data_IF_420161613768
#
_entry.id   IF_420161613768
#
_cell.length_a   1.000
_cell.length_b   1.000
_cell.length_c   1.000
_cell.angle_alpha   90.00
_cell.angle_beta   90.00
_cell.angle_gamma   90.00
#
_symmetry.space_group_name_H-M   'P 1'
#
loop_
_entity.id
_entity.type
_entity.pdbx_description
1 polymer ?
#
# COMPACT_ATOMS: atom_id res chain seq x y z
N UNK A 1 -0.55 15.49 -2.06
CA UNK A 1 -0.07 14.93 -3.00
C UNK A 1 1.78 15.56 -2.88
N UNK A 2 2.49 14.74 -3.60
CA UNK A 2 4.01 15.09 -3.85
C UNK A 2 3.90 15.11 -5.35
N UNK A 3 4.89 15.52 -5.94
CA UNK A 3 5.43 15.27 -7.67
C UNK A 3 6.87 15.68 -7.75
N UNK A 4 7.14 14.30 -8.01
CA UNK A 4 8.47 14.38 -8.53
C UNK A 4 8.74 15.09 -9.85
N UNK A 5 9.86 16.11 -10.44
CA UNK A 5 9.46 15.81 -11.82
C UNK A 5 10.91 15.87 -12.40
N UNK A 6 11.16 15.03 -13.66
CA UNK A 6 12.42 14.79 -14.16
C UNK A 6 13.19 13.74 -13.63
N UNK A 7 12.56 12.69 -13.34
CA UNK A 7 13.42 12.07 -12.85
C UNK A 7 14.41 11.08 -13.59
N UNK A 8 15.13 11.01 -14.07
CA UNK A 8 15.86 10.61 -15.18
C UNK A 8 16.30 9.29 -14.75
N UNK A 9 16.03 7.98 -15.64
CA UNK A 9 16.16 6.65 -15.08
C UNK A 9 16.71 5.92 -16.40
N UNK A 10 17.71 4.55 -16.17
CA UNK A 10 17.73 3.31 -17.34
C UNK A 10 16.66 2.92 -17.67
N UNK A 11 16.21 2.95 -18.30
CA UNK A 11 15.06 2.35 -19.64
C UNK A 11 15.22 0.32 -19.87
N UNK A 12 15.85 0.46 -20.79
CA UNK A 12 16.24 -0.94 -21.44
C UNK A 12 17.10 -0.46 -22.09
N UNK A 13 18.39 -1.60 -22.56
CA UNK A 13 19.90 -1.64 -23.90
C UNK A 13 18.94 -2.36 -24.65
N UNK A 14 18.83 -2.25 -25.63
CA UNK A 14 18.40 -2.72 -27.27
C UNK A 14 19.70 -3.41 -27.55
N UNK A 15 19.35 -4.68 -28.58
CA UNK A 15 19.82 -5.54 -28.60
C UNK A 15 21.50 -5.31 -29.65
N UNK A 16 21.73 -4.38 -29.83
CA UNK A 16 23.03 -3.61 -30.82
C UNK A 16 23.73 -2.45 -29.47
N UNK A 17 23.33 -2.74 -28.28
CA UNK A 17 24.09 -2.17 -26.91
C UNK A 17 23.68 -0.49 -26.79
N UNK A 18 22.90 -0.08 -27.56
CA UNK A 18 22.45 1.22 -27.24
C UNK A 18 21.54 0.94 -25.97
N UNK A 19 22.10 1.98 -25.49
CA UNK A 19 21.68 1.75 -23.77
C UNK A 19 20.47 3.74 -23.97
N UNK A 20 18.82 3.27 -23.59
CA UNK A 20 18.02 4.43 -23.41
C UNK A 20 17.46 4.58 -21.70
N UNK A 21 17.45 5.88 -22.07
CA UNK A 21 17.34 6.52 -20.54
C UNK A 21 15.98 7.26 -21.12
N UNK A 22 15.03 7.43 -19.94
CA UNK A 22 13.61 7.86 -19.77
C UNK A 22 13.58 8.66 -18.69
N UNK A 23 12.93 9.69 -19.55
CA UNK A 23 12.95 10.69 -18.39
C UNK A 23 10.95 10.57 -17.50
N UNK A 24 10.86 10.64 -16.79
CA UNK A 24 9.52 9.91 -15.85
C UNK A 24 8.88 11.32 -15.34
N UNK A 25 7.89 11.40 -15.27
CA UNK A 25 7.04 12.06 -13.96
C UNK A 25 6.20 11.52 -13.22
N UNK A 26 6.86 11.55 -12.00
CA UNK A 26 5.95 10.45 -11.09
C UNK A 26 5.08 11.20 -10.16
N UNK A 27 3.47 11.24 -10.21
CA UNK A 27 2.87 11.58 -9.49
C UNK A 27 2.02 10.91 -8.43
N UNK A 28 2.37 11.13 -6.87
CA UNK A 28 2.04 10.10 -6.19
C UNK A 28 0.93 10.63 -5.16
N UNK A 29 -0.42 10.25 -4.94
CA UNK A 29 -1.31 10.85 -4.21
C UNK A 29 -1.45 9.79 -2.70
N UNK A 30 -1.34 10.10 -1.60
CA UNK A 30 -1.46 9.17 -0.14
C UNK A 30 -2.85 9.94 0.35
N UNK A 31 -3.71 9.10 0.78
CA UNK A 31 -4.86 9.01 1.13
C UNK A 31 -4.78 8.28 2.75
N UNK A 32 -4.74 9.07 3.49
CA UNK A 32 -5.28 8.49 5.47
C UNK A 32 -6.20 8.70 6.01
N UNK A 33 -7.32 7.73 6.39
CA UNK A 33 -8.37 8.00 6.99
C UNK A 33 -8.43 7.33 8.06
N UNK A 34 -8.01 8.16 9.71
CA UNK A 34 -8.12 7.15 10.58
C UNK A 34 -9.38 7.94 11.29
N UNK A 35 -10.55 6.31 11.82
CA UNK A 35 -11.73 6.64 12.72
C UNK A 35 -11.35 5.90 14.15
N UNK A 36 -12.13 6.30 14.99
CA UNK A 36 -11.98 6.02 16.36
C UNK A 36 -12.76 6.56 17.08
N UNK A 37 -14.02 5.47 17.41
CA UNK A 37 -15.37 5.19 17.83
C UNK A 37 -14.89 4.66 19.47
N UNK A 38 -15.91 5.08 20.28
CA UNK A 38 -15.84 4.41 21.74
C UNK A 38 -17.51 4.26 22.17
N UNK A 39 -17.77 2.69 21.94
CA UNK A 39 -19.14 2.70 21.77
C UNK A 39 -19.66 2.99 23.80
N UNK A 40 -18.49 2.47 24.40
CA UNK A 40 -19.08 2.73 26.01
C UNK A 40 -17.78 2.94 26.77
N UNK A 41 -17.56 2.88 28.38
CA UNK A 41 -16.36 2.96 28.94
C UNK A 41 -15.40 1.44 28.48
N UNK A 42 -16.04 0.42 28.39
CA UNK A 42 -15.72 -1.00 27.96
C UNK A 42 -15.24 -1.22 26.64
N UNK A 43 -16.28 -0.28 25.49
CA UNK A 43 -15.76 -1.03 24.31
C UNK A 43 -15.30 0.37 23.14
N UNK A 44 -14.28 0.11 22.57
CA UNK A 44 -13.79 0.70 21.56
C UNK A 44 -13.03 0.41 20.31
N UNK A 45 -13.47 1.02 19.41
CA UNK A 45 -12.97 0.40 18.02
C UNK A 45 -12.04 1.45 17.29
N UNK A 46 -11.02 1.40 16.95
CA UNK A 46 -9.81 1.77 15.93
C UNK A 46 -10.22 1.77 14.65
N UNK A 47 -9.99 2.28 13.76
CA UNK A 47 -9.68 1.97 12.32
C UNK A 47 -9.32 3.01 11.55
N UNK A 48 -8.11 2.23 10.84
CA UNK A 48 -6.79 2.95 10.01
C UNK A 48 -6.70 2.09 8.86
N UNK A 49 -7.51 3.22 7.77
CA UNK A 49 -7.00 2.90 6.21
C UNK A 49 -6.50 3.87 5.67
N UNK A 50 -4.85 3.38 4.66
CA UNK A 50 -4.16 4.37 4.09
C UNK A 50 -4.28 3.89 2.86
N UNK A 51 -4.36 4.40 1.61
CA UNK A 51 -4.45 4.47 0.24
C UNK A 51 -3.44 5.12 -0.63
N UNK A 52 -2.61 4.42 -1.30
CA UNK A 52 -1.87 5.00 -1.91
C UNK A 52 -1.48 5.01 -3.06
N UNK A 53 -1.28 5.69 -4.35
CA UNK A 53 -1.51 5.55 -5.68
C UNK A 53 -0.28 6.65 -6.63
N UNK A 54 0.43 6.04 -7.30
CA UNK A 54 1.29 6.39 -7.81
C UNK A 54 1.78 5.91 -8.98
N UNK A 55 1.64 7.12 -10.21
CA UNK A 55 1.64 6.99 -11.67
C UNK A 55 3.23 7.46 -12.02
N UNK A 56 4.04 6.45 -12.63
CA UNK A 56 4.91 7.21 -13.73
C UNK A 56 4.47 7.78 -14.69
N UNK A 57 4.70 8.17 -15.66
CA UNK A 57 4.37 8.98 -16.71
C UNK A 57 5.56 9.41 -17.60
N UNK A 58 6.34 8.84 -18.39
CA UNK A 58 7.45 8.72 -19.38
C UNK A 58 6.94 9.81 -20.39
N UNK A 59 7.76 11.20 -19.77
CA UNK A 59 7.83 12.65 -20.77
C UNK A 59 8.67 12.18 -22.21
N UNK A 60 9.73 11.85 -22.02
CA UNK A 60 10.74 11.71 -23.24
C UNK A 60 12.11 10.33 -23.12
N UNK A 61 12.05 9.77 -24.40
CA UNK A 61 13.43 9.08 -24.22
C UNK A 61 14.95 9.62 -24.92
N UNK A 62 15.74 9.47 -24.58
CA UNK A 62 17.55 9.26 -24.83
C UNK A 62 18.15 8.61 -24.95
N UNK A 63 19.05 8.16 -25.89
CA UNK A 63 19.75 7.30 -26.40
C UNK A 63 20.91 7.74 -25.50
N UNK A 64 21.91 7.08 -24.55
CA UNK A 64 23.30 7.65 -24.17
C UNK A 64 24.03 7.20 -25.21
N UNK A 65 24.80 8.01 -25.96
CA UNK A 65 25.50 8.65 -26.69
C UNK A 65 27.13 8.19 -25.70
N UNK A 66 27.87 7.19 -26.98
CA UNK A 66 29.58 7.45 -26.28
C UNK A 66 30.24 8.02 -25.89
N UNK A 67 29.64 10.21 -26.16
CA UNK A 67 30.25 10.77 -25.85
C UNK A 67 29.70 11.45 -23.99
N UNK A 68 29.01 10.41 -23.61
CA UNK A 68 27.97 10.58 -22.73
C UNK A 68 26.39 11.83 -22.52
N UNK A 69 26.58 12.07 -23.53
CA UNK A 69 25.31 12.96 -24.39
C UNK A 69 24.09 12.27 -24.20
N UNK A 70 23.11 12.65 -23.85
CA UNK A 70 21.55 12.22 -23.85
C UNK A 70 21.59 12.51 -25.68
N UNK A 71 20.98 11.94 -26.65
CA UNK A 71 20.72 12.20 -27.72
C UNK A 71 19.28 11.49 -28.07
N UNK A 72 18.57 12.42 -29.09
CA UNK A 72 17.43 11.86 -29.42
C UNK A 72 17.16 10.53 -29.71
N UNK A 73 16.50 9.56 -29.46
CA UNK A 73 15.77 8.51 -30.25
C UNK A 73 14.71 8.61 -30.66
N UNK A 74 14.22 7.20 -31.57
CA UNK A 74 13.12 6.95 -31.95
C UNK A 74 12.43 5.65 -30.75
N UNK A 75 13.19 5.56 -29.76
CA UNK A 75 12.04 4.63 -28.98
C UNK A 75 11.25 5.39 -28.53
N UNK A 76 10.29 4.34 -28.22
CA UNK A 76 8.62 5.20 -28.57
C UNK A 76 7.88 4.07 -27.69
N UNK A 77 8.08 3.14 -27.05
CA UNK A 77 7.39 2.16 -26.11
C UNK A 77 7.22 2.88 -24.98
N UNK A 78 6.42 3.69 -25.13
CA UNK A 78 5.35 4.34 -23.46
C UNK A 78 4.89 3.12 -23.21
N UNK A 79 5.38 2.70 -22.14
CA UNK A 79 4.66 2.01 -20.74
C UNK A 79 4.87 2.59 -19.61
N UNK A 80 3.10 3.91 -19.27
CA UNK A 80 3.51 4.19 -17.98
C UNK A 80 2.63 3.11 -17.21
N UNK A 81 2.99 3.31 -16.00
CA UNK A 81 3.04 2.56 -15.12
C UNK A 81 2.21 3.10 -13.46
N UNK A 82 0.77 1.99 -12.92
CA UNK A 82 0.47 2.67 -12.17
C UNK A 82 1.06 1.70 -10.89
N UNK A 83 1.16 2.14 -9.78
CA UNK A 83 1.46 1.56 -8.82
C UNK A 83 0.18 2.05 -7.37
N UNK A 84 -0.56 0.73 -6.91
CA UNK A 84 -1.68 1.12 -5.97
C UNK A 84 -0.84 0.41 -4.78
N UNK A 85 -0.90 0.48 -3.75
CA UNK A 85 -1.42 -0.36 -2.58
C UNK A 85 -2.26 0.75 -1.40
N UNK A 86 -2.95 -0.22 -0.65
CA UNK A 86 -4.12 -0.60 0.19
C UNK A 86 -3.64 -0.95 1.37
N UNK A 87 -3.44 -0.10 2.40
CA UNK A 87 -3.28 -1.02 3.97
C UNK A 87 -4.37 -0.62 4.79
N UNK A 88 -5.07 -1.52 5.63
CA UNK A 88 -5.74 -1.39 6.69
C UNK A 88 -5.69 -1.92 7.90
N UNK A 89 -5.63 -1.35 9.03
CA UNK A 89 -5.16 -1.61 10.29
C UNK A 89 -7.00 -1.35 11.27
N UNK A 90 -7.09 -2.17 11.91
CA UNK A 90 -8.32 -2.51 12.78
C UNK A 90 -8.39 -3.05 13.98
N UNK A 91 -9.05 -2.25 15.03
CA UNK A 91 -8.65 -2.92 16.76
C UNK A 91 -10.06 -2.69 16.84
N UNK A 92 -10.43 -3.95 17.54
CA UNK A 92 -11.74 -3.76 18.17
C UNK A 92 -10.80 -3.94 19.56
N UNK A 93 -11.29 -2.79 20.55
CA UNK A 93 -11.17 -3.76 22.18
C UNK A 93 -12.12 -3.74 23.30
N UNK A 94 -12.72 -4.36 23.75
CA UNK A 94 -13.62 -4.92 25.11
C UNK A 94 -12.82 -5.34 25.72
N UNK A 95 -13.48 -4.86 27.14
CA UNK A 95 -12.96 -4.61 28.46
C UNK A 95 -14.38 -5.60 29.26
N UNK A 96 -14.03 -6.78 29.41
CA UNK A 96 -14.73 -7.72 29.99
C UNK A 96 -14.88 -7.65 31.61
N UNK A 97 -13.51 -7.32 32.59
CA UNK A 97 -13.60 -7.15 33.33
C UNK A 97 -12.76 -5.92 34.02
N UNK A 98 -12.68 -5.58 35.25
CA UNK A 98 -11.77 -4.67 35.01
C UNK A 98 -10.22 -5.37 35.27
N UNK A 99 -9.51 -4.57 34.28
CA UNK A 99 -7.65 -5.29 33.85
C UNK A 99 -8.13 -6.57 33.17
N UNK A 100 -9.33 -6.87 32.69
CA UNK A 100 -9.26 -8.01 31.67
C UNK A 100 -9.42 -7.56 30.21
N UNK A 101 -9.06 -7.52 29.29
CA UNK A 101 -9.41 -7.39 28.06
C UNK A 101 -9.37 -8.29 26.79
N UNK A 102 -10.11 -8.37 25.60
CA UNK A 102 -10.21 -9.10 25.12
C UNK A 102 -9.56 -7.72 23.76
N UNK A 103 -9.05 -8.13 22.82
CA UNK A 103 -8.21 -7.46 21.35
C UNK A 103 -8.71 -7.95 20.23
N UNK A 104 -9.09 -7.78 19.28
CA UNK A 104 -9.22 -7.93 17.89
C UNK A 104 -8.62 -7.32 17.10
N UNK A 105 -7.80 -7.50 16.42
CA UNK A 105 -6.76 -6.94 15.74
C UNK A 105 -6.82 -7.39 14.07
N UNK A 106 -6.92 -6.48 12.98
CA UNK A 106 -7.23 -6.83 12.17
C UNK A 106 -6.66 -6.30 11.02
N UNK A 107 -5.38 -6.76 10.30
CA UNK A 107 -4.38 -5.95 9.64
C UNK A 107 -4.48 -6.39 7.95
N UNK A 108 -4.54 -5.89 7.32
CA UNK A 108 -4.50 -5.77 5.57
C UNK A 108 -3.60 -5.06 5.16
N UNK A 109 -2.72 -5.77 3.97
CA UNK A 109 -1.97 -4.96 2.82
C UNK A 109 -2.07 -5.21 1.65
N UNK A 110 -2.63 -4.90 0.56
CA UNK A 110 -2.14 -5.45 -0.73
C UNK A 110 -1.74 -4.12 -1.66
N UNK A 111 -1.38 -4.74 -2.34
CA UNK A 111 -0.20 -3.74 -3.21
C UNK A 111 -0.54 -4.36 -5.15
N UNK A 112 -1.05 -3.68 -6.03
CA UNK A 112 -1.31 -4.13 -7.50
C UNK A 112 0.18 -3.28 -8.15
N UNK A 113 0.20 -3.82 -9.20
CA UNK A 113 1.30 -2.79 -10.32
C UNK A 113 0.21 -3.35 -11.93
N UNK A 114 -0.15 -2.22 -12.19
CA UNK A 114 -1.26 -1.85 -13.05
C UNK A 114 -0.66 -1.39 -14.46
N UNK A 115 -0.34 -1.73 -15.82
CA UNK A 115 0.21 -1.23 -16.90
C UNK A 115 -1.17 -0.93 -17.61
N UNK A 116 -2.28 -0.19 -17.31
CA UNK A 116 -3.79 0.07 -17.71
C UNK A 116 -3.99 1.05 -16.73
N UNK A 117 -4.75 1.95 -17.21
CA UNK A 117 -4.80 3.45 -16.52
C UNK A 117 -6.15 3.60 -15.73
N UNK A 118 -7.27 2.59 -15.89
CA UNK A 118 -8.54 2.99 -15.67
C UNK A 118 -9.28 1.75 -14.69
N UNK A 119 -8.48 0.39 -13.83
CA UNK A 119 -9.26 -0.43 -12.93
C UNK A 119 -9.85 -0.29 -11.44
N UNK A 120 -9.35 1.09 -11.05
CA UNK A 120 -9.45 1.14 -9.52
C UNK A 120 -10.84 1.58 -9.02
N UNK A 121 -11.67 1.17 -9.69
CA UNK A 121 -13.16 1.32 -9.06
C UNK A 121 -13.68 -0.16 -8.97
N UNK A 122 -13.15 -0.89 -10.00
CA UNK A 122 -14.05 -2.31 -9.58
C UNK A 122 -13.25 -3.31 -8.55
N UNK A 123 -11.96 -2.63 -8.54
CA UNK A 123 -11.45 -3.97 -7.73
C UNK A 123 -11.45 -4.18 -6.30
N UNK A 124 -12.66 -2.87 -5.19
CA UNK A 124 -12.81 -2.99 -4.00
C UNK A 124 -13.34 -4.38 -3.74
N UNK A 125 -14.44 -4.75 -4.68
CA UNK A 125 -14.57 -6.15 -4.05
C UNK A 125 -14.62 -7.56 -4.55
N UNK A 126 -13.90 -6.97 -5.54
CA UNK A 126 -12.23 -8.01 -6.19
C UNK A 126 -11.13 -8.70 -5.02
N UNK A 127 -10.86 -7.54 -4.52
CA UNK A 127 -9.71 -6.96 -3.21
C UNK A 127 -10.37 -8.24 -2.14
N UNK A 128 -11.54 -7.68 -1.74
CA UNK A 128 -12.06 -8.52 -0.83
C UNK A 128 -12.14 -10.06 -1.39
N UNK A 129 -11.97 -10.75 -2.15
CA UNK A 129 -12.25 -12.38 -2.41
C UNK A 129 -10.79 -12.49 -2.56
N UNK A 130 -9.77 -11.39 -2.79
CA UNK A 130 -8.21 -12.08 -3.15
C UNK A 130 -7.99 -11.90 -1.65
N UNK A 131 -8.42 -11.66 -0.65
CA UNK A 131 -7.91 -11.78 1.04
C UNK A 131 -7.64 -13.13 1.30
N UNK A 132 -8.13 -14.48 1.13
CA UNK A 132 -8.30 -15.93 1.26
C UNK A 132 -7.20 -16.30 0.82
N UNK A 133 -6.36 -15.08 -0.34
CA UNK A 133 -5.52 -16.44 -0.88
C UNK A 133 -4.05 -16.04 -0.86
N UNK A 134 -3.85 -14.50 -0.19
CA UNK A 134 -2.44 -14.11 0.48
C UNK A 134 -3.03 -14.11 2.10
N UNK A 135 -2.31 -15.06 2.70
CA UNK A 135 -2.61 -15.32 4.38
C UNK A 135 -1.14 -14.08 4.58
N UNK A 136 0.00 -13.97 4.02
CA UNK A 136 1.57 -13.13 4.30
C UNK A 136 0.81 -11.77 4.25
N UNK A 137 -0.16 -11.60 3.70
CA UNK A 137 -0.83 -9.83 3.32
C UNK A 137 -2.02 -9.70 4.42
N UNK A 138 -2.85 -10.90 5.03
CA UNK A 138 -3.83 -10.42 5.82
C UNK A 138 -3.99 -11.13 6.78
N UNK A 139 -4.13 -10.79 7.69
CA UNK A 139 -4.17 -11.04 9.30
C UNK A 139 -4.84 -10.86 10.00
N UNK A 140 -5.46 -11.39 11.01
CA UNK A 140 -6.93 -11.56 11.82
C UNK A 140 -6.06 -12.43 13.09
N UNK A 141 -5.86 -11.19 14.35
CA UNK A 141 -5.18 -11.38 15.38
C UNK A 141 -6.31 -11.38 16.34
N UNK A 142 -6.37 -12.40 17.45
CA UNK A 142 -7.06 -12.23 18.93
C UNK A 142 -6.27 -12.29 19.91
N UNK A 143 -6.09 -10.86 20.54
CA UNK A 143 -5.74 -11.03 22.16
C UNK A 143 -6.51 -10.98 23.23
N UNK A 144 -6.28 -12.12 24.32
CA UNK A 144 -6.57 -11.81 26.11
C UNK A 144 -5.99 -11.63 27.05
N UNK A 145 -6.25 -10.72 27.14
CA UNK A 145 -5.62 -10.31 28.94
C UNK A 145 -6.33 -10.78 29.91
N UNK A 146 -6.47 -11.63 30.96
CA UNK A 146 -7.07 -11.96 31.88
C UNK A 146 -6.36 -11.61 32.97
N UNK A 147 -6.85 -10.53 34.59
CA UNK A 147 -6.19 -10.29 35.67
C UNK A 147 -6.93 -11.47 36.75
N UNK A 148 -6.41 -12.49 37.25
CA UNK A 148 -6.49 -13.69 38.52
C UNK A 148 -6.39 -12.94 38.95
N UNK A 149 -7.34 -12.86 40.39
CA UNK A 149 -6.97 -12.63 41.79
C UNK A 149 -6.95 -14.02 42.63
N UNK A 150 -5.85 -14.09 43.39
CA UNK A 150 -5.43 -15.24 43.89
C UNK A 150 -6.49 -15.42 45.12
N UNK A 151 -7.15 -14.50 45.65
CA UNK A 151 -8.24 -14.30 47.04
C UNK A 151 -9.19 -15.58 46.43
N UNK A 152 -9.39 -15.84 44.83
CA UNK A 152 -10.70 -16.51 45.23
C UNK A 152 -10.27 -18.21 44.63
N UNK A 153 -8.86 -18.64 45.03
CA UNK A 153 -9.10 -20.25 45.26
C UNK A 153 -8.56 -20.41 46.83
N UNK A 154 -8.41 -19.51 47.82
CA UNK A 154 -8.59 -19.73 49.02
C UNK A 154 -10.38 -19.65 49.62
N UNK A 155 -10.82 -20.93 48.92
CA UNK A 155 -11.97 -21.52 49.99
C UNK A 155 -12.04 -22.63 49.92
#
# INVERSE_FOLDING_TARGET
>A
SSNSFNDVGYVSTRSNGDIIFGRRQNITFSTVLNTSYIFTNRMSFSLRVRHYWSKAEYESFHLLAESGSLAPTDYNEFSDSSFDAFTVDAVYRWRFAPGSDIFIVWKNNTSSFDYEEDQVIYNYRKGLSRLTDFPQNNSLSVKVIYFLDYLYFKK
#
